data_IF_060357714092
#
_entry.id   IF_060357714092
#
_cell.length_a   1.000
_cell.length_b   1.000
_cell.length_c   1.000
_cell.angle_alpha   90.00
_cell.angle_beta   90.00
_cell.angle_gamma   90.00
#
_symmetry.space_group_name_H-M   'P 1'
#
loop_
_entity.id
_entity.type
_entity.pdbx_description
1 polymer ?
#
# COMPACT_ATOMS: atom_id res chain seq x y z
N UNK A 1 -8.20 25.90 0.54
CA UNK A 1 -9.21 24.44 0.64
C UNK A 1 -8.45 23.49 0.26
N UNK A 2 -8.61 22.17 1.74
CA UNK A 2 -8.31 20.52 1.32
C UNK A 2 -9.19 20.13 0.12
N UNK A 3 -8.38 19.23 -0.67
CA UNK A 3 -8.71 18.14 -1.23
C UNK A 3 -7.72 16.87 -0.73
N UNK A 4 -8.88 15.59 -1.23
CA UNK A 4 -7.80 14.43 -1.66
C UNK A 4 -7.48 13.70 -2.78
N UNK A 5 -5.94 13.67 -3.14
CA UNK A 5 -5.14 13.15 -3.79
C UNK A 5 -5.35 11.71 -3.98
N UNK A 6 -6.05 11.30 -4.96
CA UNK A 6 -6.36 9.79 -5.12
C UNK A 6 -5.54 9.14 -6.04
N UNK A 7 -5.15 7.53 -5.80
CA UNK A 7 -4.44 6.78 -6.62
C UNK A 7 -4.66 5.53 -6.30
N UNK A 8 -4.84 4.55 -7.62
CA UNK A 8 -5.28 3.46 -7.56
C UNK A 8 -4.27 2.59 -8.35
N UNK A 9 -4.44 0.99 -7.77
CA UNK A 9 -3.30 -0.10 -8.57
C UNK A 9 -4.05 -1.42 -8.65
N UNK A 10 -3.48 -2.07 -9.23
CA UNK A 10 -4.16 -3.38 -9.60
C UNK A 10 -3.63 -4.22 -9.96
N UNK A 11 -2.38 -4.84 -8.98
CA UNK A 11 -1.26 -6.15 -9.36
C UNK A 11 -1.53 -7.75 -9.10
N UNK A 12 -1.43 -8.64 -10.59
CA UNK A 12 -1.64 -9.49 -10.11
C UNK A 12 0.04 -9.88 -9.73
N UNK A 13 0.17 -11.03 -8.42
CA UNK A 13 1.01 -11.38 -8.23
C UNK A 13 1.57 -13.21 -8.09
N UNK A 14 2.42 -13.94 -8.29
CA UNK A 14 2.53 -15.16 -8.50
C UNK A 14 3.06 -16.08 -7.14
N UNK A 15 1.88 -16.04 -6.01
CA UNK A 15 2.17 -16.12 -4.89
C UNK A 15 0.76 -15.93 -4.24
N UNK A 16 0.49 -17.30 -3.46
CA UNK A 16 -0.86 -17.33 -2.74
C UNK A 16 -1.36 -16.44 -1.58
N UNK A 17 -2.71 -16.12 -1.86
CA UNK A 17 -2.89 -14.88 -0.61
C UNK A 17 -2.35 -15.14 0.44
N UNK A 18 -2.14 -16.11 1.10
CA UNK A 18 -1.84 -16.61 2.89
C UNK A 18 -0.06 -16.25 2.78
N UNK A 19 0.60 -16.18 1.61
CA UNK A 19 1.97 -15.62 1.78
C UNK A 19 2.05 -14.65 2.16
N UNK A 20 1.02 -13.74 0.38
CA UNK A 20 0.94 -12.51 0.55
C UNK A 20 0.89 -11.57 2.00
N UNK A 21 -0.84 -12.88 2.33
CA UNK A 21 -0.58 -11.84 4.06
C UNK A 21 -0.07 -11.44 5.38
N UNK A 22 1.14 -12.78 5.14
CA UNK A 22 1.91 -13.25 5.95
C UNK A 22 3.21 -12.27 5.64
N UNK A 23 3.49 -11.85 4.47
CA UNK A 23 4.24 -10.70 4.06
C UNK A 23 4.35 -9.36 4.25
N UNK A 24 2.73 -8.93 4.24
CA UNK A 24 2.60 -7.68 3.70
C UNK A 24 2.97 -6.81 5.08
N UNK A 25 2.59 -7.36 6.53
CA UNK A 25 2.70 -6.13 7.78
C UNK A 25 4.40 -6.62 7.98
N UNK A 26 4.78 -7.33 7.39
CA UNK A 26 6.69 -7.06 7.43
C UNK A 26 7.17 -6.41 6.47
N UNK A 27 6.20 -5.73 5.18
CA UNK A 27 6.61 -4.63 4.25
C UNK A 27 6.28 -3.17 4.71
N UNK A 28 5.16 -3.50 5.53
CA UNK A 28 4.73 -2.21 6.07
C UNK A 28 5.97 -1.83 7.02
N UNK A 29 6.45 -2.93 8.18
CA UNK A 29 7.26 -2.28 9.12
C UNK A 29 8.59 -1.66 8.68
N UNK A 30 9.13 -2.44 7.11
CA UNK A 30 10.22 -1.91 6.96
C UNK A 30 10.09 -0.54 6.42
N UNK A 31 9.35 -0.38 6.16
CA UNK A 31 8.52 1.20 5.82
C UNK A 31 8.47 2.33 6.42
N UNK A 32 8.55 1.66 7.93
CA UNK A 32 8.00 2.46 8.65
C UNK A 32 6.23 2.99 9.20
N UNK A 33 6.01 2.33 8.07
CA UNK A 33 4.06 2.71 8.03
C UNK A 33 3.44 2.28 9.11
N UNK A 34 2.31 2.61 9.51
CA UNK A 34 1.32 2.41 10.64
C UNK A 34 0.25 1.08 10.06
N UNK A 35 -0.04 0.67 10.43
CA UNK A 35 -1.46 -0.40 10.35
C UNK A 35 -2.41 0.12 11.15
N UNK A 36 -3.51 0.36 10.69
CA UNK A 36 -5.00 1.22 11.19
C UNK A 36 -5.41 0.21 11.41
N UNK A 37 -5.88 -0.90 10.49
CA UNK A 37 -6.98 -1.90 10.05
C UNK A 37 -6.47 -3.08 9.89
N UNK A 38 -6.66 -4.32 10.53
CA UNK A 38 -6.59 -5.74 9.76
C UNK A 38 -7.63 -6.39 10.11
N UNK A 39 -8.01 -7.20 8.81
CA UNK A 39 -9.52 -8.24 8.92
C UNK A 39 -8.96 -9.16 7.74
N UNK A 40 -8.82 -10.21 8.49
CA UNK A 40 -7.91 -11.51 7.90
C UNK A 40 -8.57 -11.85 6.93
N UNK A 41 -10.23 -12.39 7.65
CA UNK A 41 -11.02 -13.01 7.31
C UNK A 41 -11.46 -12.45 5.40
N UNK A 42 -11.17 -11.08 5.58
CA UNK A 42 -11.58 -10.44 4.23
C UNK A 42 -10.31 -10.07 3.64
N UNK A 43 -9.07 -10.82 4.32
CA UNK A 43 -7.93 -9.85 3.65
C UNK A 43 -7.93 -8.42 3.28
N UNK A 44 -8.21 -7.93 4.10
CA UNK A 44 -8.12 -6.40 3.90
C UNK A 44 -7.42 -5.31 4.95
N UNK A 45 -6.66 -4.81 4.58
CA UNK A 45 -5.98 -3.74 5.85
C UNK A 45 -5.90 -2.57 5.58
N UNK A 46 -5.57 -1.25 6.38
CA UNK A 46 -5.79 -0.11 6.11
C UNK A 46 -4.54 0.25 6.82
N UNK A 47 -3.08 1.08 5.99
CA UNK A 47 -2.28 1.71 6.77
C UNK A 47 -1.93 2.97 6.54
N UNK A 48 -1.30 3.70 7.36
CA UNK A 48 -1.34 4.79 6.89
C UNK A 48 0.47 5.06 6.27
N UNK A 49 0.87 5.68 5.66
CA UNK A 49 2.25 6.06 5.67
C UNK A 49 2.82 7.20 6.16
N UNK A 50 4.14 7.28 6.30
CA UNK A 50 5.24 7.94 7.34
C UNK A 50 4.57 9.72 5.82
N UNK A 51 4.64 11.17 6.65
CA UNK A 51 4.74 11.74 5.95
C UNK A 51 5.93 12.57 5.17
N UNK A 52 6.24 13.45 4.77
CA UNK A 52 7.08 13.90 4.04
C UNK A 52 7.06 15.52 4.28
N UNK A 53 8.11 16.33 4.03
CA UNK A 53 8.39 17.90 3.66
C UNK A 53 7.28 18.07 3.02
N UNK A 54 6.04 19.02 3.54
CA UNK A 54 5.37 19.65 2.89
C UNK A 54 4.17 18.40 2.02
N UNK A 55 4.04 17.67 2.48
CA UNK A 55 3.01 16.56 1.82
C UNK A 55 2.86 15.77 2.94
N UNK A 56 1.18 15.40 3.25
CA UNK A 56 0.48 14.58 4.27
C UNK A 56 0.36 13.31 4.16
N UNK A 57 0.53 12.75 4.99
CA UNK A 57 0.69 11.05 5.27
C UNK A 57 -0.67 10.38 4.34
N UNK A 58 -0.52 9.78 4.01
CA UNK A 58 -1.39 9.14 2.91
C UNK A 58 -1.84 7.63 3.55
N UNK A 59 -3.68 8.04 3.58
CA UNK A 59 -3.84 6.20 4.17
C UNK A 59 -4.30 5.38 2.45
N UNK A 60 -3.77 4.02 2.98
CA UNK A 60 -3.53 3.29 2.04
C UNK A 60 -4.23 1.59 2.46
N UNK A 61 -5.43 1.68 1.16
CA UNK A 61 -6.07 0.46 1.69
C UNK A 61 -5.27 -1.09 0.59
N UNK A 62 -5.40 -1.95 1.82
CA UNK A 62 -4.83 -3.05 0.94
C UNK A 62 -5.92 -4.46 0.82
N UNK A 63 -6.25 -4.58 -0.77
CA UNK A 63 -6.92 -5.75 -0.44
C UNK A 63 -6.70 -6.94 -1.31
N UNK A 64 -6.83 -8.31 -0.89
CA UNK A 64 -6.31 -9.61 -1.70
C UNK A 64 -7.36 -10.12 -1.81
N UNK A 65 -7.50 -10.48 -3.37
CA UNK A 65 -8.21 -11.53 -4.07
C UNK A 65 -7.76 -13.06 -4.74
N UNK A 66 -7.81 -13.85 -3.89
CA UNK A 66 -7.34 -15.38 -4.49
C UNK A 66 -7.97 -15.40 -5.77
N UNK A 67 -7.03 -15.69 -6.75
CA UNK A 67 -7.31 -15.94 -8.13
C UNK A 67 -7.39 -17.24 -8.25
N UNK A 68 -5.97 -17.87 -8.23
CA UNK A 68 -6.01 -19.58 -7.80
C UNK A 68 -5.12 -19.76 -6.60
N UNK A 69 -4.46 -21.09 -6.37
CA UNK A 69 -3.88 -21.57 -5.29
C UNK A 69 -2.09 -20.40 -5.18
N UNK A 70 -2.04 -20.41 -6.16
CA UNK A 70 -0.89 -19.75 -6.88
C UNK A 70 -0.53 -18.44 -7.06
N UNK A 71 -1.65 -17.85 -7.55
CA UNK A 71 -1.82 -16.14 -7.93
C UNK A 71 -3.36 -15.30 -7.14
N UNK A 72 -2.75 -14.12 -6.67
CA UNK A 72 -3.54 -13.36 -5.98
C UNK A 72 -3.48 -11.78 -6.63
N UNK A 73 -4.93 -11.44 -6.79
CA UNK A 73 -4.73 -9.92 -6.87
C UNK A 73 -4.65 -8.91 -5.99
N UNK A 74 -3.90 -8.09 -6.07
CA UNK A 74 -3.30 -7.19 -4.81
C UNK A 74 -4.29 -6.17 -5.23
N UNK A 75 -5.59 -5.05 -4.89
CA UNK A 75 -5.57 -3.75 -4.71
C UNK A 75 -5.51 -3.10 -3.87
N UNK A 76 -4.67 -1.78 -4.22
CA UNK A 76 -3.81 -0.66 -3.64
C UNK A 76 -5.20 0.63 -3.69
N UNK A 77 -5.54 1.20 -2.77
CA UNK A 77 -5.95 2.54 -2.80
C UNK A 77 -5.73 3.48 -2.10
N UNK A 78 -4.80 4.31 -2.29
CA UNK A 78 -4.54 4.97 -1.72
C UNK A 78 -4.75 6.93 -1.89
N UNK A 79 -4.51 7.47 -0.60
CA UNK A 79 -5.63 8.84 -0.72
C UNK A 79 -4.42 9.57 0.45
N UNK A 80 -4.33 10.89 -0.22
CA UNK A 80 -3.66 11.77 0.49
C UNK A 80 -4.28 13.20 0.90
N UNK A 81 -4.67 13.41 1.84
CA UNK A 81 -5.13 15.12 1.75
C UNK A 81 -4.45 16.05 1.74
N UNK A 82 -4.46 17.54 0.71
CA UNK A 82 -3.84 18.02 0.22
C UNK A 82 -4.26 19.74 0.43
N UNK A 83 -3.50 20.31 0.47
CA UNK A 83 -3.89 21.96 0.41
C UNK A 83 -3.65 22.53 -0.84
N UNK A 84 -3.91 23.64 -1.11
CA UNK A 84 -3.09 24.40 -2.61
C UNK A 84 -1.73 24.03 -2.26
N UNK A 85 -1.07 24.52 -1.19
CA UNK A 85 0.14 24.45 -1.22
C UNK A 85 1.42 23.05 -1.11
N UNK A 86 0.12 22.17 -0.76
CA UNK A 86 0.86 21.23 -0.70
C UNK A 86 0.68 19.81 -1.55
N UNK A 87 -0.53 20.35 -2.37
CA UNK A 87 -0.63 19.50 -3.80
C UNK A 87 0.45 19.73 -4.11
N UNK A 88 1.43 20.62 -4.91
CA UNK A 88 2.14 21.10 -5.36
C UNK A 88 3.19 20.26 -4.83
N UNK A 89 4.30 20.57 -3.66
CA UNK A 89 4.95 19.53 -3.28
C UNK A 89 4.53 17.96 -3.27
N UNK A 90 3.12 17.42 -3.14
CA UNK A 90 2.88 16.28 -2.83
C UNK A 90 2.28 14.99 -4.48
N UNK A 91 3.12 15.90 -5.38
CA UNK A 91 3.36 15.57 -7.11
C UNK A 91 3.73 14.43 -7.27
N UNK A 92 2.99 13.34 -7.55
CA UNK A 92 3.56 12.01 -7.48
C UNK A 92 3.83 11.01 -6.48
N UNK A 93 3.72 12.20 -5.17
CA UNK A 93 3.85 11.13 -4.22
C UNK A 93 3.23 9.90 -3.59
N UNK A 94 1.58 10.16 -3.70
CA UNK A 94 0.98 8.79 -3.60
C UNK A 94 1.21 8.01 -4.58
N UNK A 95 1.09 8.35 -5.60
CA UNK A 95 1.60 7.05 -6.43
C UNK A 95 3.28 6.32 -6.56
N UNK A 96 4.11 7.58 -5.81
CA UNK A 96 5.31 7.00 -5.67
C UNK A 96 5.05 5.77 -3.96
N UNK A 97 4.40 5.90 -2.78
CA UNK A 97 3.96 5.19 -1.83
C UNK A 97 3.79 3.84 -2.55
N UNK A 98 2.94 3.99 -3.20
CA UNK A 98 2.28 2.52 -3.96
C UNK A 98 3.72 1.69 -4.34
N UNK A 99 4.41 2.34 -5.35
CA UNK A 99 5.71 1.78 -6.04
C UNK A 99 6.40 1.36 -4.89
N UNK A 100 6.76 2.53 -3.89
CA UNK A 100 7.51 1.80 -2.85
C UNK A 100 7.28 0.67 -1.90
N UNK A 101 5.87 0.27 -1.78
CA UNK A 101 5.16 -0.49 -0.77
C UNK A 101 5.33 -1.92 -2.02
N UNK A 102 5.21 -1.94 -3.24
CA UNK A 102 5.32 -3.07 -4.17
C UNK A 102 6.38 -3.24 -4.38
N UNK A 103 7.47 -2.35 -4.37
CA UNK A 103 8.96 -3.04 -4.40
C UNK A 103 9.26 -3.52 -3.13
N UNK A 104 8.69 -2.68 -2.27
CA UNK A 104 9.36 -3.39 -0.69
C UNK A 104 8.95 -5.05 -0.57
N UNK A 105 7.62 -5.19 -0.97
CA UNK A 105 7.02 -6.14 -1.07
C UNK A 105 7.66 -7.32 -1.63
N UNK A 106 8.40 -6.80 -2.99
CA UNK A 106 8.51 -7.81 -3.91
C UNK A 106 9.89 -8.53 -3.46
N UNK A 107 10.53 -7.37 -3.42
CA UNK A 107 11.87 -8.09 -2.60
C UNK A 107 11.80 -8.93 -1.19
N UNK A 108 10.60 -8.87 -0.58
CA UNK A 108 11.44 -9.61 0.75
C UNK A 108 10.12 -10.92 0.19
N UNK A 109 9.41 -11.14 -0.78
CA UNK A 109 8.76 -11.83 -1.41
C UNK A 109 9.73 -13.13 -2.19
N UNK A 110 10.72 -12.73 -2.49
CA UNK A 110 12.00 -13.22 -3.80
C UNK A 110 13.21 -13.63 -2.23
N UNK A 111 13.28 -13.46 -1.48
CA UNK A 111 14.21 -13.54 -0.25
C UNK A 111 13.59 -14.72 0.19
N UNK A 112 12.13 -15.28 -0.01
CA UNK A 112 11.71 -16.33 1.08
C UNK A 112 11.82 -17.51 -0.06
N UNK A 113 12.40 -17.53 -0.96
CA UNK A 113 12.32 -18.80 -1.82
C UNK A 113 13.11 -19.79 -1.91
#
# INVERSE_FOLDING_TARGET
>A
MAYTREENENVEVDYSIKQLWEAIPKAIEQLEWTIQESEKDKFHLKVKTKGAFMSYPSSMKIDLVSIDDETTRMMIAAETPVTTITSIADFGRTRERIEKFVVTLARLMEKKK
#
